data_IF_900649820516
#
_entry.id   IF_900649820516
#
_cell.length_a   1.000
_cell.length_b   1.000
_cell.length_c   1.000
_cell.angle_alpha   90.00
_cell.angle_beta   90.00
_cell.angle_gamma   90.00
#
_symmetry.space_group_name_H-M   'P 1'
#
loop_
_entity.id
_entity.type
_entity.pdbx_description
1 polymer ?
#
# COMPACT_ATOMS: atom_id res chain seq x y z
N UNK A 1 -6.16 40.79 -43.97
CA UNK A 1 -4.34 40.99 -43.93
C UNK A 1 -4.33 42.11 -42.31
N UNK A 2 -5.04 43.13 -42.44
CA UNK A 2 -4.15 43.85 -41.20
C UNK A 2 -4.90 43.74 -39.86
N UNK A 3 -6.10 42.75 -39.82
CA UNK A 3 -5.77 41.92 -39.02
C UNK A 3 -4.61 41.31 -38.31
N UNK A 4 -4.03 40.07 -39.40
CA UNK A 4 -3.10 38.99 -39.46
C UNK A 4 -1.60 40.00 -38.96
N UNK A 5 -1.50 41.04 -39.82
CA UNK A 5 -0.12 41.97 -39.09
C UNK A 5 -0.30 43.00 -37.80
N UNK A 6 -1.41 42.79 -37.28
CA UNK A 6 -1.66 43.47 -36.18
C UNK A 6 -1.29 42.22 -34.93
N UNK A 7 -1.84 40.81 -35.26
CA UNK A 7 -1.69 39.76 -34.34
C UNK A 7 0.34 39.54 -34.10
N UNK A 8 0.07 39.69 -35.41
CA UNK A 8 1.92 39.64 -35.56
C UNK A 8 3.35 40.36 -35.27
N UNK A 9 2.57 41.69 -34.85
CA UNK A 9 3.29 42.51 -34.27
C UNK A 9 3.14 42.94 -33.16
N UNK A 10 1.77 43.20 -32.15
CA UNK A 10 1.62 43.04 -30.66
C UNK A 10 1.53 41.84 -30.15
N UNK A 11 1.17 40.65 -30.93
CA UNK A 11 1.05 39.17 -29.81
C UNK A 11 -0.21 39.49 -28.68
N UNK A 12 -0.73 40.44 -28.60
CA UNK A 12 -1.96 40.79 -27.31
C UNK A 12 -3.18 41.39 -28.08
N UNK A 13 -4.03 40.81 -27.81
CA UNK A 13 -5.80 40.96 -28.38
C UNK A 13 -6.16 42.37 -27.83
N UNK A 14 -5.67 42.99 -26.93
CA UNK A 14 -5.89 44.21 -26.00
C UNK A 14 -5.16 45.41 -26.99
N UNK A 15 -4.21 45.25 -27.84
CA UNK A 15 -3.26 46.02 -28.26
C UNK A 15 -3.93 46.08 -29.67
N UNK A 16 -4.14 44.93 -30.11
CA UNK A 16 -4.62 44.82 -31.62
C UNK A 16 -6.34 45.06 -31.52
N UNK A 17 -6.91 45.20 -30.69
CA UNK A 17 -8.32 46.04 -30.67
C UNK A 17 -8.06 47.52 -30.81
N UNK A 18 -6.88 48.23 -30.69
CA UNK A 18 -6.91 49.33 -30.90
C UNK A 18 -6.38 49.56 -31.91
N UNK A 19 -5.87 49.14 -32.72
CA UNK A 19 -6.66 49.31 -34.61
C UNK A 19 -7.42 49.28 -34.62
N UNK A 20 -8.48 48.76 -34.74
CA UNK A 20 -9.61 48.04 -34.94
C UNK A 20 -10.70 49.16 -34.00
N UNK A 21 -11.01 50.31 -34.26
CA UNK A 21 -11.73 50.94 -33.02
C UNK A 21 -13.16 51.02 -33.24
N UNK A 22 -13.85 50.40 -34.32
CA UNK A 22 -15.02 50.00 -34.65
C UNK A 22 -15.38 48.75 -34.55
N UNK A 23 -14.89 48.23 -33.82
CA UNK A 23 -14.64 46.20 -33.62
C UNK A 23 -14.73 45.94 -31.91
N UNK A 24 -15.50 45.38 -31.27
CA UNK A 24 -14.97 44.82 -29.74
C UNK A 24 -14.11 43.67 -30.12
N UNK A 25 -13.66 43.52 -29.00
CA UNK A 25 -12.75 42.59 -28.45
C UNK A 25 -13.05 41.44 -29.01
N UNK A 26 -14.45 41.01 -28.81
CA UNK A 26 -15.06 39.54 -28.98
C UNK A 26 -14.98 39.76 -30.63
N UNK A 27 -15.91 40.67 -31.08
CA UNK A 27 -15.98 40.63 -32.61
C UNK A 27 -14.59 39.92 -33.12
N UNK A 28 -13.75 40.44 -32.27
CA UNK A 28 -12.39 40.80 -33.54
C UNK A 28 -11.86 39.06 -33.54
N UNK A 29 -11.77 38.77 -31.90
CA UNK A 29 -11.42 37.12 -31.82
C UNK A 29 -12.28 36.37 -32.51
N UNK A 30 -13.56 36.12 -32.92
CA UNK A 30 -14.78 35.90 -33.02
C UNK A 30 -14.54 35.42 -34.67
N UNK A 31 -13.84 37.07 -35.13
CA UNK A 31 -14.00 37.04 -36.73
C UNK A 31 -12.35 35.99 -36.62
N UNK A 32 -11.33 36.31 -35.88
CA UNK A 32 -10.05 35.41 -35.96
C UNK A 32 -10.54 33.73 -36.25
N UNK A 33 -11.18 33.46 -34.37
CA UNK A 33 -11.46 32.26 -35.01
C UNK A 33 -12.02 31.43 -35.97
N UNK A 34 -13.09 31.97 -36.39
CA UNK A 34 -13.92 32.00 -37.72
C UNK A 34 -13.12 31.69 -38.91
N UNK A 35 -12.57 32.21 -39.28
CA UNK A 35 -11.72 32.74 -40.78
C UNK A 35 -10.42 32.03 -40.71
N UNK A 36 -9.61 32.18 -39.68
CA UNK A 36 -8.46 31.45 -39.22
C UNK A 36 -8.16 29.78 -38.84
N UNK A 37 -8.83 29.79 -37.56
CA UNK A 37 -8.90 28.58 -36.87
C UNK A 37 -9.43 27.47 -37.65
N UNK A 38 -10.80 27.54 -37.68
CA UNK A 38 -11.93 27.04 -38.67
C UNK A 38 -11.94 26.87 -39.90
N UNK A 39 -10.64 27.48 -40.33
CA UNK A 39 -10.40 27.41 -42.31
C UNK A 39 -11.13 28.10 -42.93
N UNK A 40 -12.26 29.16 -42.83
CA UNK A 40 -13.29 29.51 -43.84
C UNK A 40 -13.00 30.58 -44.05
N UNK A 41 -11.54 31.20 -43.81
CA UNK A 41 -10.80 32.17 -44.74
C UNK A 41 -10.59 32.37 -46.38
N UNK A 42 -9.96 30.70 -46.62
CA UNK A 42 -9.35 30.23 -47.63
C UNK A 42 -9.32 29.06 -47.75
N UNK A 43 -9.45 28.26 -48.97
CA UNK A 43 -9.25 26.83 -49.34
C UNK A 43 -7.67 26.71 -49.87
N UNK A 44 -7.46 27.74 -49.73
CA UNK A 44 -5.83 27.47 -50.04
C UNK A 44 -4.64 27.41 -48.28
N UNK A 45 -5.55 28.03 -47.34
CA UNK A 45 -5.22 27.34 -46.32
C UNK A 45 -4.54 26.58 -45.78
N UNK A 46 -3.37 26.16 -45.21
CA UNK A 46 -3.26 24.45 -44.57
C UNK A 46 -4.09 24.42 -44.01
N UNK A 47 -4.85 23.32 -44.41
CA UNK A 47 -6.36 22.17 -43.47
C UNK A 47 -5.51 21.86 -42.16
N UNK A 48 -6.07 22.15 -41.03
CA UNK A 48 -5.03 21.13 -39.81
C UNK A 48 -5.50 19.97 -40.03
N UNK A 49 -4.43 19.53 -40.18
CA UNK A 49 -4.55 17.86 -40.13
C UNK A 49 -4.69 17.30 -38.41
N UNK A 50 -6.29 17.09 -38.57
CA UNK A 50 -6.96 16.17 -37.42
C UNK A 50 -6.04 14.75 -37.28
N UNK A 51 -4.89 15.28 -36.49
CA UNK A 51 -4.17 14.06 -36.08
C UNK A 51 -5.11 13.32 -35.33
N UNK A 52 -5.84 12.52 -36.25
CA UNK A 52 -6.51 10.86 -35.88
C UNK A 52 -5.05 10.24 -34.82
N UNK A 53 -4.98 10.47 -33.81
CA UNK A 53 -3.76 9.71 -33.02
C UNK A 53 -2.46 10.43 -33.45
N UNK A 54 -2.09 11.37 -32.76
CA UNK A 54 -0.34 12.01 -32.97
C UNK A 54 0.20 10.74 -32.71
N UNK A 55 0.91 10.16 -33.89
CA UNK A 55 1.48 9.06 -33.29
C UNK A 55 2.79 9.16 -32.82
N UNK A 56 2.88 10.47 -31.99
CA UNK A 56 4.23 10.47 -30.92
C UNK A 56 4.06 9.12 -30.32
N UNK A 57 4.64 8.10 -29.75
CA UNK A 57 5.08 7.28 -28.70
C UNK A 57 5.25 7.79 -27.70
N UNK A 58 4.13 7.98 -26.97
CA UNK A 58 4.20 8.63 -25.51
C UNK A 58 5.86 8.13 -25.04
N UNK A 59 6.24 9.05 -24.91
CA UNK A 59 7.71 8.97 -24.46
C UNK A 59 7.32 9.03 -23.13
N UNK A 60 7.66 7.39 -22.51
CA UNK A 60 7.76 7.36 -20.95
C UNK A 60 8.80 8.37 -20.19
N UNK A 61 8.72 9.41 -19.30
CA UNK A 61 8.74 9.96 -18.81
C UNK A 61 9.79 9.54 -17.43
N UNK A 62 11.11 9.49 -17.23
CA UNK A 62 11.20 8.89 -15.36
C UNK A 62 11.05 10.03 -14.24
N UNK A 63 10.21 8.82 -13.50
CA UNK A 63 9.99 9.87 -12.67
C UNK A 63 11.15 11.33 -11.85
N UNK A 64 10.77 12.22 -11.70
CA UNK A 64 11.51 13.21 -11.04
C UNK A 64 11.03 13.81 -9.95
N UNK A 65 11.64 13.71 -8.93
CA UNK A 65 11.42 14.40 -7.52
C UNK A 65 11.94 15.64 -7.85
N UNK A 66 11.13 16.66 -7.45
CA UNK A 66 11.39 18.10 -7.57
C UNK A 66 12.74 18.24 -6.64
N UNK A 67 13.59 18.76 -7.56
CA UNK A 67 15.20 19.10 -6.51
C UNK A 67 14.66 20.19 -5.52
N UNK A 68 13.85 21.08 -5.20
CA UNK A 68 13.31 21.85 -4.59
C UNK A 68 12.70 21.34 -3.12
N UNK A 69 12.45 20.10 -3.12
CA UNK A 69 12.28 18.99 -2.05
C UNK A 69 12.84 18.47 -1.09
N UNK A 70 14.58 18.57 -2.06
CA UNK A 70 15.28 17.88 -0.83
C UNK A 70 16.18 18.33 -0.88
N UNK A 71 16.68 18.72 0.46
CA UNK A 71 17.62 18.97 1.70
C UNK A 71 18.72 18.09 1.39
N UNK A 72 19.77 18.04 0.60
CA UNK A 72 20.87 16.43 0.27
C UNK A 72 21.87 16.83 0.84
N UNK A 73 22.70 16.22 1.42
CA UNK A 73 22.70 15.02 1.91
C UNK A 73 22.02 14.86 3.39
N UNK A 74 21.01 13.71 3.86
CA UNK A 74 20.31 13.85 5.68
C UNK A 74 21.60 13.79 6.59
N UNK A 75 21.66 14.93 7.34
CA UNK A 75 22.44 14.80 8.20
C UNK A 75 21.71 14.80 9.69
N UNK A 76 21.34 13.32 10.04
CA UNK A 76 21.18 12.50 11.25
C UNK A 76 22.34 12.71 12.13
N UNK A 77 22.16 13.08 13.48
CA UNK A 77 22.70 13.25 14.53
C UNK A 77 23.10 11.77 14.47
N UNK A 78 24.26 11.51 15.72
CA UNK A 78 24.53 10.20 15.41
C UNK A 78 23.70 9.20 17.02
N UNK A 79 23.43 8.25 16.76
CA UNK A 79 22.63 7.70 17.78
C UNK A 79 21.14 7.89 17.75
N UNK A 80 20.48 8.07 16.65
CA UNK A 80 19.00 8.42 15.94
C UNK A 80 18.47 7.11 15.26
N UNK A 81 17.72 6.97 15.17
CA UNK A 81 16.83 6.19 14.12
C UNK A 81 17.13 6.29 13.15
N UNK A 82 16.95 7.97 12.49
CA UNK A 82 17.33 8.21 11.25
C UNK A 82 18.94 8.06 11.20
N UNK A 83 19.81 7.71 11.31
CA UNK A 83 21.15 7.67 11.54
C UNK A 83 21.39 6.07 11.21
N UNK A 84 20.75 5.15 12.12
CA UNK A 84 20.97 4.22 12.33
C UNK A 84 20.45 3.11 11.09
N UNK A 85 19.12 3.84 10.27
CA UNK A 85 18.61 3.33 9.56
C UNK A 85 19.59 3.68 8.00
N UNK A 86 20.37 4.62 7.92
CA UNK A 86 21.21 4.54 7.03
C UNK A 86 22.43 4.03 7.23
N UNK A 87 22.77 3.41 8.04
CA UNK A 87 23.99 2.38 7.76
C UNK A 87 25.01 3.11 8.66
N UNK A 88 24.27 4.19 9.61
CA UNK A 88 25.49 5.46 10.09
C UNK A 88 26.04 6.02 9.39
N UNK A 89 25.25 6.55 8.09
CA UNK A 89 26.05 7.36 7.14
C UNK A 89 26.48 8.75 7.53
N UNK A 90 28.11 9.12 7.08
CA UNK A 90 28.56 10.16 7.64
C UNK A 90 28.54 11.08 6.42
N UNK A 91 27.79 12.21 6.15
CA UNK A 91 27.91 12.96 4.99
C UNK A 91 28.93 13.59 4.97
N UNK A 92 29.57 13.94 5.52
CA UNK A 92 30.97 14.73 5.28
C UNK A 92 31.88 14.18 4.80
N UNK A 93 31.86 12.48 5.19
CA UNK A 93 32.91 11.82 4.41
C UNK A 93 32.50 10.95 3.43
N UNK A 94 31.06 11.31 3.02
CA UNK A 94 30.49 10.35 1.96
C UNK A 94 30.92 8.64 2.67
N UNK A 95 30.80 8.21 4.31
CA UNK A 95 30.93 7.16 4.25
C UNK A 95 30.29 6.53 5.35
N UNK A 96 30.35 5.10 5.74
CA UNK A 96 29.48 4.64 6.81
C UNK A 96 29.77 4.05 7.66
N UNK A 97 29.18 4.26 9.38
CA UNK A 97 30.00 3.22 9.78
C UNK A 97 29.88 2.03 10.16
N UNK A 98 28.52 1.25 9.32
CA UNK A 98 28.39 0.29 9.27
C UNK A 98 28.32 -0.38 7.47
N UNK A 99 29.73 -1.08 7.57
CA UNK A 99 30.31 -0.89 6.02
C UNK A 99 29.29 -2.32 5.34
N UNK A 100 29.37 -2.13 4.20
CA UNK A 100 29.10 -3.79 4.06
C UNK A 100 29.84 -4.85 3.87
N UNK A 101 30.05 -5.82 4.22
CA UNK A 101 30.90 -6.76 4.93
C UNK A 101 31.67 -6.23 5.59
N UNK A 102 31.40 -6.19 7.05
CA UNK A 102 32.45 -5.67 8.29
C UNK A 102 33.61 -6.39 8.65
N UNK A 103 33.50 -7.68 8.67
CA UNK A 103 34.54 -9.04 8.70
C UNK A 103 34.88 -9.44 7.58
N UNK A 104 35.55 -8.63 6.81
CA UNK A 104 36.51 -8.78 5.54
C UNK A 104 37.54 -8.34 6.34
N UNK A 105 38.12 -7.82 7.07
CA UNK A 105 39.34 -7.34 7.52
C UNK A 105 39.91 -9.08 8.87
N UNK A 106 38.92 -9.77 9.15
CA UNK A 106 39.25 -11.09 9.93
C UNK A 106 40.28 -11.76 9.04
N UNK A 107 39.42 -12.11 7.93
CA UNK A 107 40.51 -12.63 6.80
C UNK A 107 42.03 -12.82 7.11
N UNK A 108 42.45 -11.69 7.09
CA UNK A 108 43.88 -11.08 7.12
C UNK A 108 44.48 -11.02 8.76
N UNK A 109 43.99 -10.68 9.59
CA UNK A 109 44.11 -10.44 11.06
C UNK A 109 45.14 -11.93 11.59
N UNK A 110 45.13 -12.92 10.63
CA UNK A 110 45.84 -14.03 11.01
C UNK A 110 46.64 -14.61 10.15
N UNK A 111 46.68 -13.82 9.37
CA UNK A 111 48.44 -14.15 8.11
C UNK A 111 49.77 -13.49 9.03
N UNK A 112 50.21 -14.74 9.26
CA UNK A 112 51.90 -14.91 9.74
C UNK A 112 52.81 -14.71 8.65
N UNK A 113 53.89 -13.90 9.19
CA UNK A 113 54.84 -13.12 8.28
C UNK A 113 55.60 -15.01 7.70
N UNK A 114 55.30 -15.80 6.76
CA UNK A 114 56.66 -16.65 6.14
C UNK A 114 58.16 -16.05 6.05
N UNK A 115 59.40 -16.81 6.50
CA UNK A 115 60.32 -16.29 6.78
C UNK A 115 60.96 -16.91 4.86
N UNK A 116 62.14 -16.03 4.55
CA UNK A 116 62.49 -17.58 3.36
C UNK A 116 63.36 -18.23 3.96
N UNK A 117 64.08 -18.67 5.16
CA UNK A 117 64.06 -20.08 5.83
C UNK A 117 63.29 -21.26 5.78
N UNK A 118 61.63 -21.23 5.53
CA UNK A 118 60.74 -21.70 5.29
C UNK A 118 60.93 -23.21 4.24
N UNK A 119 61.32 -24.34 4.46
CA UNK A 119 61.31 -25.32 2.78
C UNK A 119 60.08 -25.12 2.71
N UNK A 120 58.83 -24.58 2.87
CA UNK A 120 57.49 -24.37 1.93
C UNK A 120 57.18 -22.97 1.55
N UNK A 121 58.00 -22.18 1.80
CA UNK A 121 58.17 -20.74 1.55
C UNK A 121 57.01 -20.13 0.33
N UNK A 122 57.67 -21.16 -0.54
CA UNK A 122 57.27 -20.53 -2.17
C UNK A 122 55.58 -21.17 -2.10
N UNK A 123 55.30 -21.81 -1.74
CA UNK A 123 54.12 -22.57 -1.43
C UNK A 123 53.25 -21.61 -0.42
N UNK A 124 53.67 -21.19 0.36
CA UNK A 124 52.97 -20.55 1.91
C UNK A 124 52.72 -19.12 1.20
N UNK A 125 54.01 -18.52 0.33
CA UNK A 125 53.46 -17.07 -0.01
C UNK A 125 52.64 -16.51 -1.13
N UNK A 126 52.54 -18.18 -1.76
CA UNK A 126 51.28 -18.19 -3.08
C UNK A 126 49.92 -18.32 -2.02
N UNK A 127 49.84 -19.10 -0.72
CA UNK A 127 48.77 -19.27 0.04
C UNK A 127 47.89 -17.97 0.10
N UNK A 128 49.17 -16.90 1.14
CA UNK A 128 48.87 -15.73 1.46
C UNK A 128 48.53 -14.60 0.46
N UNK A 129 49.03 -14.96 -0.24
CA UNK A 129 48.80 -13.89 -1.82
C UNK A 129 47.36 -14.53 -2.30
N UNK A 130 46.66 -15.61 -2.31
CA UNK A 130 46.03 -15.45 -2.46
C UNK A 130 44.31 -15.14 -1.61
N UNK A 131 44.76 -15.41 -0.13
CA UNK A 131 44.32 -14.87 1.04
C UNK A 131 44.07 -13.30 0.66
N UNK A 132 44.77 -12.62 0.69
CA UNK A 132 44.83 -11.34 0.42
C UNK A 132 44.44 -10.87 -1.03
N UNK A 133 44.49 -11.07 -2.48
CA UNK A 133 43.53 -11.42 -3.05
C UNK A 133 41.82 -11.49 -3.01
N UNK A 134 41.40 -12.56 -2.13
CA UNK A 134 40.02 -12.48 -1.46
C UNK A 134 39.68 -11.92 -0.66
N UNK A 135 40.54 -11.27 -0.15
CA UNK A 135 40.69 -9.15 0.49
C UNK A 135 40.48 -8.57 -0.32
N UNK A 136 40.88 -8.30 -1.23
CA UNK A 136 40.85 -7.22 -2.34
C UNK A 136 39.63 -7.40 -3.14
N UNK A 137 39.09 -8.95 -2.85
CA UNK A 137 37.70 -8.83 -3.73
C UNK A 137 36.77 -8.04 -3.20
N UNK A 138 36.51 -8.70 -1.55
CA UNK A 138 35.60 -8.12 -0.56
C UNK A 138 35.53 -6.48 -0.68
N UNK A 139 36.55 -6.06 -1.02
CA UNK A 139 36.75 -4.47 -0.84
C UNK A 139 36.18 -4.09 -2.02
N UNK A 140 36.49 -4.93 -2.89
CA UNK A 140 35.90 -4.18 -4.35
C UNK A 140 34.34 -4.09 -4.27
N UNK A 141 34.07 -5.01 -3.83
CA UNK A 141 32.17 -5.54 -3.56
C UNK A 141 31.49 -4.46 -2.73
N UNK A 142 32.75 -4.13 -1.18
CA UNK A 142 31.90 -2.96 -0.57
C UNK A 142 32.22 -1.89 -1.55
N UNK A 143 33.31 -1.25 -2.15
CA UNK A 143 33.05 0.18 -2.78
C UNK A 143 32.22 -0.36 -3.83
N UNK A 144 32.10 -1.35 -4.66
CA UNK A 144 30.75 -1.57 -5.50
C UNK A 144 29.47 -1.06 -5.04
N UNK A 145 29.01 -1.35 -3.66
CA UNK A 145 27.80 -1.21 -3.04
C UNK A 145 28.07 0.36 -2.83
N UNK A 146 29.01 0.92 -2.40
CA UNK A 146 28.81 2.80 -2.44
C UNK A 146 28.05 3.22 -3.38
N UNK A 147 29.33 2.52 -4.34
CA UNK A 147 28.62 3.62 -5.28
C UNK A 147 26.90 3.22 -6.06
N UNK A 148 26.51 1.67 -6.14
CA UNK A 148 25.59 1.88 -6.40
C UNK A 148 24.24 2.62 -5.24
N UNK A 149 24.45 2.26 -4.26
CA UNK A 149 23.90 3.11 -3.11
C UNK A 149 23.80 4.72 -3.41
N UNK A 150 24.91 5.89 -3.72
CA UNK A 150 25.14 7.09 -3.75
C UNK A 150 24.70 6.96 -5.51
N UNK A 151 24.89 5.86 -6.96
CA UNK A 151 24.42 6.07 -7.91
C UNK A 151 22.52 6.22 -8.36
N UNK A 152 22.49 5.26 -7.41
CA UNK A 152 20.87 5.41 -7.66
C UNK A 152 20.14 6.40 -6.18
N UNK A 153 20.50 6.92 -5.68
CA UNK A 153 20.39 8.00 -4.52
C UNK A 153 19.63 7.05 -3.67
N UNK A 154 19.71 5.67 -3.28
CA UNK A 154 19.46 5.36 -2.44
C UNK A 154 19.34 5.79 -0.81
N UNK A 155 20.26 6.50 -0.54
CA UNK A 155 20.29 7.53 1.06
C UNK A 155 19.15 8.80 0.67
N UNK A 156 18.74 8.59 -0.77
CA UNK A 156 17.19 9.67 -0.32
C UNK A 156 15.67 9.23 0.18
N UNK A 157 15.69 8.70 1.22
CA UNK A 157 14.21 7.85 1.54
C UNK A 157 13.17 8.82 1.19
N UNK A 158 13.21 10.05 1.15
CA UNK A 158 11.53 10.43 0.66
C UNK A 158 11.52 10.26 -0.44
N UNK A 159 12.63 10.33 -1.78
CA UNK A 159 12.45 10.02 -2.73
C UNK A 159 11.86 8.35 -3.39
N UNK A 160 12.71 7.72 -2.16
CA UNK A 160 12.15 6.42 -2.19
C UNK A 160 11.05 5.94 -1.92
N UNK A 161 10.47 6.63 -1.08
CA UNK A 161 9.25 6.47 -0.28
C UNK A 161 8.22 7.17 -1.15
N UNK A 162 8.47 8.00 -2.24
CA UNK A 162 7.66 8.80 -3.02
C UNK A 162 7.53 7.80 -4.76
N UNK A 163 8.39 7.02 -4.60
CA UNK A 163 8.57 6.33 -5.93
C UNK A 163 7.80 5.23 -5.41
N UNK A 164 7.90 4.80 -4.25
CA UNK A 164 6.87 3.57 -3.68
C UNK A 164 5.73 3.74 -3.92
N UNK A 165 5.15 4.87 -3.15
CA UNK A 165 3.71 5.29 -3.15
C UNK A 165 3.50 5.68 -4.90
N UNK A 166 4.13 6.04 -5.83
CA UNK A 166 3.62 6.39 -6.92
C UNK A 166 3.36 4.96 -7.80
N UNK A 167 4.04 3.57 -7.40
CA UNK A 167 3.72 2.41 -7.95
C UNK A 167 2.64 1.57 -7.88
N UNK A 168 2.54 1.83 -6.38
CA UNK A 168 1.62 0.96 -5.42
C UNK A 168 0.55 0.74 -6.05
N UNK A 169 -0.20 1.41 -6.83
CA UNK A 169 -1.60 1.12 -7.52
C UNK A 169 -1.25 0.09 -8.95
N UNK A 170 -0.38 0.06 -9.42
CA UNK A 170 -0.58 -0.39 -10.69
C UNK A 170 0.43 -1.35 -11.03
N UNK A 171 1.63 -1.64 -10.33
CA UNK A 171 2.69 -2.62 -9.94
C UNK A 171 2.43 -3.43 -8.53
N UNK A 172 2.10 -4.95 -8.71
CA UNK A 172 2.24 -5.69 -7.40
C UNK A 172 3.58 -5.58 -6.66
N UNK A 173 3.24 -5.47 -5.09
CA UNK A 173 4.70 -5.49 -4.47
C UNK A 173 5.50 -6.30 -4.16
N UNK A 174 5.18 -7.98 -4.88
CA UNK A 174 6.47 -8.90 -5.38
C UNK A 174 6.89 -8.17 -5.79
N UNK A 175 6.54 -7.59 -7.43
CA UNK A 175 7.27 -6.91 -8.70
C UNK A 175 8.43 -6.36 -8.41
N UNK A 176 7.91 -5.44 -7.86
CA UNK A 176 8.37 -4.13 -7.56
C UNK A 176 9.70 -4.46 -6.62
N UNK A 177 9.47 -5.51 -5.32
CA UNK A 177 10.44 -6.23 -4.35
C UNK A 177 11.86 -6.61 -5.15
N UNK A 178 11.37 -7.48 -6.63
CA UNK A 178 11.83 -7.91 -6.94
C UNK A 178 12.68 -7.44 -8.52
N UNK A 179 12.33 -6.41 -8.88
CA UNK A 179 13.28 -5.11 -9.50
C UNK A 179 13.72 -4.34 -8.93
N UNK A 180 14.17 -4.00 -7.49
CA UNK A 180 15.25 -3.59 -7.00
C UNK A 180 16.54 -4.48 -7.07
N UNK A 181 16.11 -5.66 -7.44
CA UNK A 181 17.58 -6.41 -7.88
C UNK A 181 18.38 -5.91 -9.19
N UNK A 182 17.42 -5.61 -10.20
CA UNK A 182 17.82 -4.87 -11.03
C UNK A 182 19.08 -3.74 -11.02
N UNK A 183 18.80 -2.82 -9.60
CA UNK A 183 19.87 -1.56 -9.54
C UNK A 183 21.10 -2.07 -9.56
N UNK A 184 21.30 -3.25 -9.43
CA UNK A 184 23.22 -3.88 -9.20
C UNK A 184 23.21 -3.99 -10.97
N UNK A 185 22.12 -3.50 -11.80
CA UNK A 185 22.75 -4.54 -13.32
C UNK A 185 22.52 -2.96 -14.17
N UNK A 186 21.25 -2.02 -14.09
CA UNK A 186 20.95 -0.75 -14.99
C UNK A 186 21.72 0.08 -14.24
N UNK A 187 22.05 0.61 -14.75
CA UNK A 187 21.91 2.58 -14.97
C UNK A 187 20.82 3.13 -14.01
N UNK A 188 21.00 3.90 -13.41
CA UNK A 188 20.03 4.81 -12.66
C UNK A 188 18.69 5.27 -13.41
N UNK A 189 18.77 6.23 -14.67
CA UNK A 189 18.26 6.39 -15.79
C UNK A 189 17.15 5.31 -16.12
N UNK A 190 18.28 4.59 -16.53
CA UNK A 190 17.27 2.77 -17.48
C UNK A 190 16.52 2.22 -16.46
N UNK A 191 16.68 2.22 -15.10
CA UNK A 191 15.99 1.27 -14.49
C UNK A 191 14.30 2.44 -13.79
N UNK A 192 14.76 3.51 -13.86
CA UNK A 192 13.33 4.72 -13.91
C UNK A 192 12.75 4.38 -14.93
N UNK A 193 13.16 4.26 -15.91
CA UNK A 193 12.25 4.07 -17.40
C UNK A 193 11.92 2.51 -17.48
N UNK A 194 11.98 1.73 -16.90
CA UNK A 194 11.47 0.27 -17.22
C UNK A 194 10.54 0.52 -16.10
N UNK A 195 10.63 0.84 -14.87
CA UNK A 195 9.84 1.20 -14.00
C UNK A 195 8.70 1.97 -14.05
N UNK A 196 9.11 3.17 -14.84
CA UNK A 196 7.68 3.77 -15.77
C UNK A 196 7.27 3.36 -16.46
N UNK A 197 8.10 2.24 -17.30
CA UNK A 197 7.33 1.32 -18.30
C UNK A 197 6.16 0.19 -18.24
N UNK A 198 6.77 -0.08 -16.68
CA UNK A 198 5.67 -0.79 -15.97
C UNK A 198 4.90 -0.57 -15.65
N UNK A 199 4.91 0.75 -14.99
CA UNK A 199 3.90 1.38 -14.54
C UNK A 199 2.38 1.91 -15.72
N UNK A 200 3.29 2.26 -16.62
CA UNK A 200 2.47 2.43 -17.80
C UNK A 200 1.83 1.67 -18.41
N UNK A 201 2.37 -0.19 -18.22
CA UNK A 201 1.64 -1.09 -18.76
C UNK A 201 0.16 -1.15 -17.46
N UNK A 202 0.91 -1.39 -16.42
CA UNK A 202 -0.08 -1.37 -15.27
C UNK A 202 -1.52 -0.85 -15.38
N UNK A 203 -1.13 0.92 -15.92
CA UNK A 203 -2.08 1.66 -15.73
C UNK A 203 -3.06 1.85 -17.36
N UNK A 204 -2.86 0.84 -18.25
CA UNK A 204 -3.33 0.39 -19.39
C UNK A 204 -4.09 -0.54 -19.37
N UNK A 205 -3.79 -1.75 -18.26
CA UNK A 205 -4.31 -2.71 -17.86
C UNK A 205 -5.72 -2.24 -17.04
N UNK A 206 -5.65 -1.62 -15.81
CA UNK A 206 -6.30 -0.89 -15.38
C UNK A 206 -7.63 -0.31 -16.28
N UNK A 207 -7.24 0.66 -17.22
CA UNK A 207 -8.02 1.05 -18.21
C UNK A 207 -9.08 0.09 -18.91
N UNK A 208 -8.15 -0.80 -19.43
CA UNK A 208 -8.96 -1.75 -20.21
C UNK A 208 -9.71 -2.88 -19.70
N UNK A 209 -9.50 -2.85 -18.41
CA UNK A 209 -10.43 -3.41 -17.57
C UNK A 209 -11.71 -2.97 -16.71
N UNK A 210 -11.33 -1.74 -16.76
CA UNK A 210 -12.19 -0.24 -16.49
C UNK A 210 -13.65 -0.63 -17.51
N UNK A 211 -12.90 -0.06 -18.84
CA UNK A 211 -13.78 -0.18 -20.05
C UNK A 211 -14.59 -1.38 -20.58
N UNK A 212 -13.56 -2.53 -20.26
CA UNK A 212 -14.40 -3.51 -20.17
C UNK A 212 -15.86 -3.55 -19.37
N UNK A 213 -15.82 -3.36 -18.01
CA UNK A 213 -16.69 -3.59 -16.90
C UNK A 213 -17.86 -2.60 -17.46
N UNK A 214 -17.74 -1.02 -17.78
CA UNK A 214 -18.83 -0.31 -18.50
C UNK A 214 -19.31 -1.20 -19.48
N UNK A 215 -18.62 -1.67 -20.44
CA UNK A 215 -19.37 -2.70 -21.46
C UNK A 215 -20.43 -3.49 -21.12
N UNK A 216 -19.49 -4.19 -20.09
CA UNK A 216 -20.44 -5.34 -19.67
C UNK A 216 -21.97 -4.78 -18.71
N UNK A 217 -21.77 -3.95 -18.07
CA UNK A 217 -22.89 -2.89 -17.64
C UNK A 217 -23.87 -2.45 -18.98
N UNK A 218 -23.74 -2.52 -20.19
CA UNK A 218 -24.45 -1.87 -21.62
C UNK A 218 -24.24 -0.60 -21.78
N UNK A 219 -22.80 0.42 -21.37
CA UNK A 219 -22.44 1.40 -21.32
C UNK A 219 -21.73 1.21 -22.50
N UNK A 220 -21.95 2.33 -23.51
CA UNK A 220 -21.38 2.06 -25.12
C UNK A 220 -21.06 3.63 -25.17
N UNK A 221 -21.24 4.98 -24.59
CA UNK A 221 -19.93 6.08 -24.60
C UNK A 221 -19.36 6.46 -23.87
N UNK A 222 -18.31 7.15 -23.49
CA UNK A 222 -17.55 7.51 -22.90
C UNK A 222 -18.27 8.58 -21.99
N UNK A 223 -19.25 9.28 -22.15
CA UNK A 223 -19.70 10.69 -21.08
C UNK A 223 -20.64 9.47 -20.12
N UNK A 224 -21.02 8.85 -21.14
CA UNK A 224 -22.20 7.92 -20.39
C UNK A 224 -21.61 7.22 -19.21
N UNK A 225 -20.37 6.58 -19.10
CA UNK A 225 -18.84 5.71 -18.37
C UNK A 225 -18.82 6.98 -17.11
N UNK A 226 -18.47 7.84 -17.51
CA UNK A 226 -18.11 9.47 -16.89
C UNK A 226 -19.29 9.68 -15.71
N UNK A 227 -20.47 9.75 -16.11
CA UNK A 227 -21.65 10.07 -15.12
C UNK A 227 -21.63 8.59 -14.24
N UNK A 228 -22.11 7.57 -15.28
CA UNK A 228 -21.75 6.36 -14.25
C UNK A 228 -21.45 6.32 -13.26
N UNK A 229 -19.82 6.43 -13.07
CA UNK A 229 -18.43 6.01 -12.16
C UNK A 229 -18.85 7.41 -11.31
N UNK A 230 -19.33 8.59 -11.38
CA UNK A 230 -19.62 9.47 -10.69
C UNK A 230 -20.78 9.07 -9.66
N UNK A 231 -21.82 8.95 -10.33
CA UNK A 231 -22.87 7.97 -9.44
C UNK A 231 -22.87 7.23 -8.77
N UNK A 232 -21.99 6.14 -9.32
CA UNK A 232 -21.31 5.23 -8.48
C UNK A 232 -20.63 5.04 -6.82
N UNK A 233 -19.79 6.46 -7.51
CA UNK A 233 -18.97 6.93 -6.29
C UNK A 233 -20.12 7.68 -5.42
N UNK A 234 -20.46 8.30 -5.81
CA UNK A 234 -21.49 9.52 -4.70
C UNK A 234 -22.54 8.06 -3.85
N UNK A 235 -23.26 7.32 -4.24
CA UNK A 235 -23.66 5.84 -4.18
C UNK A 235 -22.83 5.03 -3.13
N UNK A 236 -21.52 4.76 -3.44
CA UNK A 236 -20.70 3.91 -2.19
C UNK A 236 -20.11 4.91 -1.08
N UNK A 237 -20.17 6.24 -1.25
CA UNK A 237 -20.12 7.58 -0.20
C UNK A 237 -21.37 7.63 0.53
N UNK A 238 -22.60 7.38 0.30
CA UNK A 238 -23.46 7.95 0.89
C UNK A 238 -23.47 6.35 1.87
N UNK A 239 -23.49 4.91 1.30
CA UNK A 239 -23.45 3.55 1.26
C UNK A 239 -22.84 3.22 2.51
N UNK A 240 -20.98 4.21 2.63
CA UNK A 240 -20.29 4.42 3.53
C UNK A 240 -21.11 4.88 5.04
N UNK A 241 -21.11 6.62 4.82
CA UNK A 241 -22.01 6.92 5.39
C UNK A 241 -22.88 7.07 6.22
N UNK A 242 -24.04 6.13 5.55
CA UNK A 242 -24.89 5.23 6.45
C UNK A 242 -24.50 4.36 7.15
N UNK A 243 -23.46 3.77 6.84
CA UNK A 243 -23.03 2.45 7.20
C UNK A 243 -22.07 3.09 9.04
N UNK A 244 -21.65 4.21 8.88
CA UNK A 244 -20.43 5.00 9.66
C UNK A 244 -21.68 5.82 11.12
N UNK A 245 -23.22 6.01 10.16
CA UNK A 245 -24.05 6.55 11.33
C UNK A 245 -24.91 5.27 11.81
N UNK A 246 -24.69 4.37 11.33
CA UNK A 246 -26.03 3.21 11.41
C UNK A 246 -24.86 2.48 13.02
N UNK A 247 -23.47 2.74 12.75
CA UNK A 247 -22.84 1.51 13.98
C UNK A 247 -22.07 3.44 15.30
N UNK A 248 -22.78 4.58 14.75
CA UNK A 248 -22.69 5.68 16.14
C UNK A 248 -23.48 4.63 16.86
N UNK A 249 -23.33 4.55 17.95
CA UNK A 249 -24.15 4.47 19.47
C UNK A 249 -25.19 5.33 19.36
N UNK A 250 -24.95 6.40 19.56
CA UNK A 250 -25.87 7.69 19.63
C UNK A 250 -27.03 7.84 19.19
N UNK A 251 -26.99 7.17 17.50
CA UNK A 251 -28.27 6.99 16.98
C UNK A 251 -28.42 5.93 16.60
N UNK A 252 -28.45 4.84 18.11
CA UNK A 252 -28.90 4.15 18.01
C UNK A 252 -30.40 3.83 18.91
N UNK A 253 -31.92 3.96 17.93
CA UNK A 253 -32.87 4.30 18.43
C UNK A 253 -33.56 3.46 19.66
N UNK A 254 -32.91 2.06 19.66
CA UNK A 254 -32.73 1.42 20.80
C UNK A 254 -32.32 1.56 22.39
N UNK A 255 -31.23 2.72 22.61
CA UNK A 255 -30.90 3.24 23.80
C UNK A 255 -31.30 4.62 24.01
N UNK A 256 -32.20 4.88 22.71
CA UNK A 256 -32.81 6.39 23.08
C UNK A 256 -33.85 6.46 24.33
N UNK A 257 -34.18 5.23 24.63
CA UNK A 257 -35.89 5.34 25.41
C UNK A 257 -35.33 5.36 27.09
N UNK A 258 -34.17 5.13 27.17
CA UNK A 258 -33.55 5.70 28.78
C UNK A 258 -33.46 6.91 29.24
N UNK A 259 -33.90 8.26 28.34
CA UNK A 259 -33.75 9.75 28.10
C UNK A 259 -34.57 9.84 28.59
N UNK A 260 -35.80 9.41 28.34
CA UNK A 260 -37.12 10.13 28.94
C UNK A 260 -37.73 9.93 30.09
N UNK A 261 -36.96 11.07 30.99
CA UNK A 261 -37.58 11.35 32.34
C UNK A 261 -37.68 10.48 33.40
N UNK A 262 -36.87 10.86 34.72
CA UNK A 262 -37.34 10.23 35.93
C UNK A 262 -36.16 11.22 37.10
N UNK A 263 -37.02 12.08 37.95
CA UNK A 263 -36.81 13.16 38.36
C UNK A 263 -36.75 12.04 40.11
N UNK A 264 -35.92 12.37 40.69
CA UNK A 264 -35.28 12.06 42.09
C UNK A 264 -34.80 10.37 42.48
N UNK A 265 -33.86 10.48 43.40
CA UNK A 265 -33.73 9.47 44.40
C UNK A 265 -33.38 8.11 44.14
N UNK A 266 -31.94 7.97 44.51
CA UNK A 266 -31.41 7.22 45.10
C UNK A 266 -30.52 5.61 44.62
N UNK A 267 -29.26 5.66 44.43
CA UNK A 267 -28.28 4.87 44.19
C UNK A 267 -29.09 3.71 44.48
N UNK A 268 -29.38 2.47 43.71
CA UNK A 268 -29.66 1.04 43.95
C UNK A 268 -28.66 0.83 42.06
N UNK A 269 -27.88 0.18 42.33
CA UNK A 269 -27.05 -0.64 41.43
C UNK A 269 -27.94 -1.86 40.74
N UNK A 270 -28.39 -1.56 40.07
CA UNK A 270 -29.46 -2.65 39.82
C UNK A 270 -28.72 -3.76 38.43
N UNK A 271 -28.84 -5.02 39.21
CA UNK A 271 -28.01 -5.92 38.10
C UNK A 271 -28.97 -6.02 36.96
N UNK A 272 -28.45 -5.80 35.94
CA UNK A 272 -28.46 -6.02 34.53
C UNK A 272 -29.24 -7.61 34.43
N UNK A 273 -30.59 -7.63 34.47
CA UNK A 273 -30.88 -9.09 34.17
C UNK A 273 -30.89 -9.29 32.65
N UNK A 274 -29.96 -10.00 32.00
CA UNK A 274 -29.04 -10.30 30.68
C UNK A 274 -30.26 -11.01 29.96
N UNK A 275 -30.64 -10.16 29.12
CA UNK A 275 -31.47 -10.86 28.04
C UNK A 275 -31.10 -12.25 27.65
N UNK A 276 -31.73 -13.28 26.98
CA UNK A 276 -30.95 -14.30 26.61
C UNK A 276 -31.43 -13.84 24.49
N UNK A 277 -30.15 -14.52 24.73
CA UNK A 277 -30.14 -14.34 22.85
C UNK A 277 -31.08 -15.28 22.26
N UNK A 278 -31.63 -14.76 20.89
CA UNK A 278 -32.43 -15.62 20.33
C UNK A 278 -31.81 -15.99 19.38
N UNK A 279 -31.80 -17.46 19.27
CA UNK A 279 -31.02 -18.20 18.38
C UNK A 279 -31.43 -19.01 17.34
N UNK A 280 -33.12 -18.78 17.24
CA UNK A 280 -34.22 -19.12 15.98
C UNK A 280 -33.41 -18.43 14.41
N UNK A 281 -32.71 -18.93 13.76
CA UNK A 281 -32.33 -18.71 12.32
C UNK A 281 -31.24 -18.60 12.49
N UNK A 282 -29.91 -18.60 13.18
CA UNK A 282 -28.61 -18.50 12.91
C UNK A 282 -28.23 -19.88 12.61
N UNK A 283 -27.03 -20.16 11.49
CA UNK A 283 -26.41 -21.11 10.82
C UNK A 283 -25.73 -22.00 11.95
N UNK A 284 -26.49 -23.16 11.94
CA UNK A 284 -26.08 -24.57 12.89
C UNK A 284 -27.11 -24.64 13.77
N UNK A 285 -28.32 -23.83 14.33
CA UNK A 285 -29.37 -24.49 15.10
C UNK A 285 -30.11 -25.60 14.89
N UNK A 286 -30.11 -25.93 13.66
CA UNK A 286 -31.09 -27.23 13.10
C UNK A 286 -30.11 -28.50 13.75
N UNK A 287 -28.85 -28.27 13.89
CA UNK A 287 -27.94 -29.66 14.56
C UNK A 287 -27.58 -29.80 16.12
N UNK A 288 -28.34 -28.94 16.30
CA UNK A 288 -28.26 -28.83 18.09
C UNK A 288 -29.52 -29.89 18.82
N UNK A 289 -29.38 -30.16 19.89
CA UNK A 289 -30.46 -31.13 21.01
C UNK A 289 -30.95 -29.86 21.75
N UNK A 290 -31.94 -29.71 22.63
CA UNK A 290 -32.91 -28.67 23.18
C UNK A 290 -32.02 -28.19 24.49
N UNK A 291 -31.16 -29.19 25.27
CA UNK A 291 -30.54 -28.66 26.19
C UNK A 291 -29.40 -28.06 25.50
N UNK A 292 -29.05 -28.78 24.65
CA UNK A 292 -27.30 -27.35 24.29
C UNK A 292 -28.14 -25.85 23.42
N UNK A 293 -29.49 -25.87 23.33
CA UNK A 293 -30.01 -24.37 22.51
C UNK A 293 -30.15 -24.00 23.86
N UNK A 294 -30.53 -24.26 24.72
CA UNK A 294 -30.62 -23.83 25.99
C UNK A 294 -29.43 -23.31 27.04
N UNK A 295 -28.44 -24.18 26.69
CA UNK A 295 -27.12 -23.63 27.37
C UNK A 295 -26.73 -22.67 26.16
N UNK A 296 -26.83 -22.62 24.90
CA UNK A 296 -26.13 -21.24 23.67
C UNK A 296 -26.99 -20.45 24.23
N UNK A 297 -28.24 -20.27 24.58
CA UNK A 297 -29.44 -19.17 24.84
C UNK A 297 -29.05 -18.33 25.82
N UNK A 298 -28.11 -19.17 27.38
CA UNK A 298 -27.79 -19.11 28.29
C UNK A 298 -26.70 -18.54 28.78
N UNK A 299 -25.25 -18.96 27.97
CA UNK A 299 -24.14 -18.78 27.75
C UNK A 299 -23.79 -17.63 26.47
N UNK A 300 -24.65 -17.56 26.10
CA UNK A 300 -24.57 -16.53 24.69
C UNK A 300 -23.47 -16.90 23.54
N UNK A 301 -24.00 -18.29 23.24
CA UNK A 301 -22.63 -18.90 22.22
C UNK A 301 -23.50 -18.93 20.75
N UNK A 302 -22.88 -19.01 19.59
CA UNK A 302 -23.44 -19.16 18.60
C UNK A 302 -23.21 -20.67 18.17
N UNK A 303 -24.47 -21.04 17.39
CA UNK A 303 -24.78 -22.76 17.08
C UNK A 303 -23.71 -23.30 16.38
N UNK A 304 -22.90 -23.02 15.62
CA UNK A 304 -21.75 -22.85 14.98
C UNK A 304 -20.60 -22.83 15.50
N UNK A 305 -20.73 -22.17 16.78
CA UNK A 305 -19.62 -21.98 17.51
C UNK A 305 -18.89 -23.01 18.62
N UNK A 306 -20.73 -22.96 18.75
CA UNK A 306 -20.83 -23.92 20.06
C UNK A 306 -20.53 -25.61 19.44
N UNK A 307 -20.62 -26.22 18.06
CA UNK A 307 -20.36 -27.22 17.71
C UNK A 307 -18.70 -26.99 17.55
N UNK A 308 -18.29 -25.96 17.02
CA UNK A 308 -16.55 -26.30 16.78
C UNK A 308 -15.86 -26.69 18.09
N UNK A 309 -16.45 -25.89 19.23
CA UNK A 309 -16.07 -25.98 20.87
C UNK A 309 -16.09 -27.25 20.84
N UNK A 310 -17.20 -27.76 21.04
CA UNK A 310 -17.80 -28.92 21.01
C UNK A 310 -16.63 -30.40 20.85
N UNK A 311 -16.60 -30.02 18.86
CA UNK A 311 -15.45 -30.93 18.69
C UNK A 311 -14.11 -31.24 18.90
N UNK A 312 -13.88 -29.99 19.18
CA UNK A 312 -12.12 -29.70 19.81
C UNK A 312 -11.95 -30.22 21.30
N UNK A 313 -13.22 -30.05 22.65
CA UNK A 313 -13.17 -30.63 23.74
C UNK A 313 -12.83 -31.94 23.87
N UNK A 314 -13.89 -32.55 22.52
CA UNK A 314 -13.78 -34.28 22.47
C UNK A 314 -12.59 -35.13 21.71
N UNK A 315 -12.53 -34.21 20.75
CA UNK A 315 -11.41 -34.98 20.45
C UNK A 315 -10.18 -34.77 21.04
N UNK A 316 -10.02 -34.13 22.45
CA UNK A 316 -8.91 -33.90 23.13
C UNK A 316 -9.05 -35.02 24.05
N UNK A 317 -10.85 -35.15 24.11
CA UNK A 317 -10.99 -36.24 25.50
C UNK A 317 -10.66 -37.53 24.76
N UNK A 318 -10.91 -37.73 23.77
CA UNK A 318 -10.47 -38.85 22.85
C UNK A 318 -8.82 -39.50 22.77
N UNK A 319 -8.24 -38.27 22.91
CA UNK A 319 -6.81 -38.33 22.99
C UNK A 319 -6.26 -38.45 24.27
N UNK A 320 -6.66 -37.93 25.49
CA UNK A 320 -6.65 -37.49 26.52
C UNK A 320 -6.80 -38.74 27.50
N UNK A 321 -8.06 -39.41 27.41
CA UNK A 321 -9.00 -40.16 27.94
C UNK A 321 -9.58 -39.37 29.56
N UNK A 322 -9.24 -37.77 29.49
CA UNK A 322 -9.46 -36.84 30.81
C UNK A 322 -8.72 -35.98 30.52
N UNK A 323 -9.94 -34.79 30.31
CA UNK A 323 -9.75 -33.04 29.94
C UNK A 323 -9.73 -32.29 31.40
N UNK A 324 -9.35 -31.72 31.86
CA UNK A 324 -9.08 -30.65 33.01
C UNK A 324 -9.66 -29.61 32.43
N UNK A 325 -10.53 -28.65 33.39
CA UNK A 325 -10.79 -27.28 33.11
C UNK A 325 -9.51 -26.40 32.66
N UNK A 326 -8.39 -26.41 33.50
CA UNK A 326 -7.20 -25.37 33.08
C UNK A 326 -6.95 -25.76 31.75
N UNK A 327 -6.84 -27.16 31.17
CA UNK A 327 -6.69 -27.81 30.15
C UNK A 327 -7.53 -27.29 28.68
N UNK A 328 -8.75 -27.19 28.63
CA UNK A 328 -9.78 -26.78 28.19
C UNK A 328 -10.08 -25.08 28.17
N UNK A 329 -9.50 -24.52 29.28
CA UNK A 329 -9.50 -23.00 28.78
C UNK A 329 -8.32 -22.52 28.32
N UNK A 330 -7.35 -23.33 28.33
CA UNK A 330 -5.86 -22.99 27.11
C UNK A 330 -6.68 -23.72 25.55
N UNK A 331 -7.23 -24.77 25.62
CA UNK A 331 -7.47 -25.02 24.36
C UNK A 331 -8.43 -24.12 23.58
N UNK A 332 -9.88 -23.07 24.40
CA UNK A 332 -10.61 -23.10 23.78
C UNK A 332 -10.41 -21.39 23.37
N UNK A 333 -10.08 -20.74 24.02
CA UNK A 333 -9.12 -19.31 24.23
C UNK A 333 -10.57 -18.55 24.13
N UNK A 334 -11.34 -18.75 25.03
CA UNK A 334 -12.89 -17.74 24.98
C UNK A 334 -13.07 -17.80 26.55
N UNK A 335 -14.17 -16.73 26.91
CA UNK A 335 -14.01 -16.05 28.08
C UNK A 335 -14.30 -17.66 29.30
N UNK A 336 -13.43 -16.93 30.29
CA UNK A 336 -13.63 -18.02 31.52
C UNK A 336 -14.46 -18.64 31.94
N UNK A 337 -15.73 -17.45 32.13
CA UNK A 337 -16.95 -17.59 32.52
C UNK A 337 -18.12 -18.57 31.47
N UNK A 338 -17.65 -18.42 30.11
CA UNK A 338 -18.28 -19.38 28.81
C UNK A 338 -17.60 -20.78 29.30
N UNK A 339 -16.36 -20.65 29.44
CA UNK A 339 -15.85 -22.28 28.92
C UNK A 339 -16.51 -23.17 30.30
N UNK A 340 -15.58 -22.39 31.66
CA UNK A 340 -16.43 -23.11 32.76
C UNK A 340 -18.29 -23.82 32.59
N UNK A 341 -19.04 -22.86 32.61
CA UNK A 341 -20.31 -23.22 31.95
C UNK A 341 -20.59 -24.33 30.51
N UNK A 342 -19.19 -24.35 29.73
CA UNK A 342 -19.76 -25.20 28.51
C UNK A 342 -19.23 -26.26 29.28
N UNK A 343 -17.87 -26.10 30.12
CA UNK A 343 -17.05 -27.27 30.41
C UNK A 343 -18.09 -27.97 31.89
N UNK A 344 -18.62 -27.63 32.18
CA UNK A 344 -19.85 -28.26 33.27
C UNK A 344 -20.72 -29.15 32.46
N UNK A 345 -21.39 -28.35 31.17
CA UNK A 345 -22.24 -29.13 30.81
C UNK A 345 -21.74 -30.23 30.11
N UNK A 346 -21.20 -30.40 29.49
CA UNK A 346 -20.02 -31.20 28.81
C UNK A 346 -19.54 -32.63 29.77
N UNK A 347 -19.56 -32.37 31.25
CA UNK A 347 -19.60 -33.11 32.58
C UNK A 347 -20.75 -33.32 32.62
N UNK A 348 -21.61 -32.85 32.49
CA UNK A 348 -23.32 -33.68 33.37
C UNK A 348 -23.86 -34.34 31.98
N UNK A 349 -23.48 -34.11 30.81
CA UNK A 349 -24.10 -34.63 29.17
C UNK A 349 -23.30 -36.08 29.22
N UNK A 350 -22.26 -36.31 29.83
CA UNK A 350 -20.66 -37.57 29.88
C UNK A 350 -20.17 -37.15 28.63
N UNK A 351 -20.25 -36.40 27.89
CA UNK A 351 -18.85 -36.17 26.75
C UNK A 351 -17.81 -36.22 27.34
N UNK A 352 -17.52 -35.78 28.62
CA UNK A 352 -16.32 -35.76 28.85
C UNK A 352 -16.31 -36.05 30.18
N UNK A 353 -15.10 -36.55 30.93
CA UNK A 353 -14.84 -37.22 32.47
C UNK A 353 -14.02 -36.39 32.90
N UNK A 354 -14.31 -35.80 33.99
CA UNK A 354 -13.01 -35.15 34.56
C UNK A 354 -12.09 -36.42 35.78
N UNK A 355 -11.05 -36.47 35.79
CA UNK A 355 -9.84 -37.03 36.40
C UNK A 355 -9.00 -36.02 37.24
#
# INVERSE_FOLDING_TARGET
MKLLDAILNYGNWNLVSQEFPNRSLSEIIDHYDHFYLDGNGSKAMPKMMRRDSAGFKQVVVPYRLRIADSEEPPRYLPNTIGHECLAGYNPARSDFENDYDKNAEDMIAHLEYVGEDDPHYEMLTKLQCAVIESYNRRLRERQRWKNIISKHGLLQTRKMMAWFQRYKHTIEKNVCEKMVRFLQLCEPIRFDMLMEGLHKEGELKLQMSRLMYLRRKGITTLAEGRLFLKLQQVRSEHRKSLKAFRSNNIFNWKQSRESAVDISTGLKQRKQVFTPIEILGMPGYCRLNEKERELCRNVRLVPNAYLHLKEILVSEFSRSGSVKLQTARRLLKIDVNKTRKLYDFMIEEGYITKH
#
